data_IF_054196828658
#
_entry.id   IF_054196828658
#
_cell.length_a   1.000
_cell.length_b   1.000
_cell.length_c   1.000
_cell.angle_alpha   90.00
_cell.angle_beta   90.00
_cell.angle_gamma   90.00
#
_symmetry.space_group_name_H-M   'P 1'
#
loop_
_entity.id
_entity.type
_entity.pdbx_description
1 polymer ?
#
# COMPACT_ATOMS: atom_id res chain seq x y z
N UNK A 1 -59.94 -74.30 6.88
CA UNK A 1 -59.58 -72.84 6.50
C UNK A 1 -58.48 -72.20 7.82
N UNK A 2 -57.99 -71.67 6.86
CA UNK A 2 -56.27 -70.90 7.56
C UNK A 2 -55.97 -71.42 8.82
N UNK A 3 -54.98 -72.34 8.47
CA UNK A 3 -54.03 -72.48 9.38
C UNK A 3 -52.76 -73.21 8.71
N UNK A 4 -52.41 -73.53 7.57
CA UNK A 4 -51.31 -74.05 6.90
C UNK A 4 -50.82 -73.33 5.46
N UNK A 5 -50.82 -72.11 5.62
CA UNK A 5 -50.37 -71.10 4.57
C UNK A 5 -48.90 -70.28 4.79
N UNK A 6 -48.73 -69.81 6.51
CA UNK A 6 -47.63 -69.40 7.15
C UNK A 6 -46.41 -69.60 7.59
N UNK A 7 -46.20 -70.86 7.39
CA UNK A 7 -45.10 -71.75 7.72
C UNK A 7 -44.18 -72.23 6.56
N UNK A 8 -44.41 -71.73 5.09
CA UNK A 8 -43.98 -72.70 4.22
C UNK A 8 -42.78 -71.12 4.00
N UNK A 9 -43.16 -69.50 4.50
CA UNK A 9 -42.19 -68.50 3.69
C UNK A 9 -41.01 -68.07 4.50
N UNK A 10 -41.44 -68.93 5.96
CA UNK A 10 -40.04 -68.17 7.12
C UNK A 10 -38.71 -69.32 6.90
N UNK A 11 -38.96 -70.53 6.26
CA UNK A 11 -37.37 -71.50 5.69
C UNK A 11 -37.24 -70.82 4.71
N UNK A 12 -37.71 -70.59 3.51
CA UNK A 12 -36.72 -69.99 2.58
C UNK A 12 -36.24 -68.55 2.77
N UNK A 13 -36.55 -67.94 3.42
CA UNK A 13 -35.83 -66.41 3.94
C UNK A 13 -34.35 -66.90 4.71
N UNK A 14 -34.37 -68.00 5.05
CA UNK A 14 -33.09 -68.43 6.36
C UNK A 14 -32.10 -69.25 5.41
N UNK A 15 -32.21 -69.23 4.29
CA UNK A 15 -30.80 -70.00 3.42
C UNK A 15 -30.18 -69.27 2.79
N UNK A 16 -30.61 -68.27 2.14
CA UNK A 16 -30.22 -67.05 1.36
C UNK A 16 -29.51 -66.12 1.84
N UNK A 17 -28.90 -66.43 2.87
CA UNK A 17 -27.72 -65.35 3.80
C UNK A 17 -26.39 -65.58 3.56
N UNK A 18 -25.89 -66.89 3.04
CA UNK A 18 -24.48 -67.76 3.29
C UNK A 18 -23.92 -67.38 1.82
N UNK A 19 -24.18 -66.70 0.86
CA UNK A 19 -23.07 -66.73 0.04
C UNK A 19 -23.05 -64.76 -0.56
N UNK A 20 -22.46 -64.05 -0.11
CA UNK A 20 -22.21 -62.82 -0.38
C UNK A 20 -20.85 -63.14 -0.74
N UNK A 21 -20.50 -63.89 -2.04
CA UNK A 21 -19.29 -63.57 -2.52
C UNK A 21 -18.99 -62.16 -2.77
N UNK A 22 -17.73 -61.45 -1.70
CA UNK A 22 -16.90 -60.43 -2.04
C UNK A 22 -16.42 -60.68 -3.76
N UNK A 23 -17.27 -60.41 -4.46
CA UNK A 23 -16.57 -59.90 -6.08
C UNK A 23 -15.96 -58.74 -6.05
N UNK A 24 -14.28 -58.90 -5.49
CA UNK A 24 -13.21 -57.79 -6.15
C UNK A 24 -13.71 -57.72 -7.24
N UNK A 25 -14.15 -56.33 -7.91
CA UNK A 25 -14.20 -55.99 -9.21
C UNK A 25 -12.57 -55.85 -9.00
N UNK A 26 -11.44 -56.61 -9.74
CA UNK A 26 -10.24 -55.98 -9.98
C UNK A 26 -10.65 -55.51 -10.82
N UNK A 27 -10.69 -54.14 -11.00
CA UNK A 27 -10.34 -52.73 -11.71
C UNK A 27 -8.99 -52.58 -12.28
N UNK A 28 -9.06 -52.84 -13.19
CA UNK A 28 -7.92 -52.94 -13.84
C UNK A 28 -7.15 -52.11 -13.82
N UNK A 29 -6.00 -51.50 -13.26
CA UNK A 29 -5.07 -50.07 -13.56
C UNK A 29 -4.07 -50.39 -13.70
N UNK A 30 -3.81 -49.63 -14.36
CA UNK A 30 -3.05 -49.19 -15.53
C UNK A 30 -1.73 -48.39 -14.82
N UNK A 31 -0.41 -48.95 -14.88
CA UNK A 31 0.74 -47.81 -14.62
C UNK A 31 1.02 -46.92 -15.48
N UNK A 32 1.34 -45.39 -15.13
CA UNK A 32 1.51 -44.36 -15.97
C UNK A 32 2.97 -43.91 -15.12
N UNK A 33 3.79 -44.10 -15.78
CA UNK A 33 5.20 -43.81 -15.05
C UNK A 33 5.90 -42.50 -16.12
N UNK A 34 7.48 -42.31 -15.49
CA UNK A 34 7.57 -41.08 -16.64
C UNK A 34 8.58 -40.23 -15.56
N UNK A 35 9.14 -39.44 -16.49
CA UNK A 35 10.26 -38.49 -16.19
C UNK A 35 9.85 -37.10 -16.41
N UNK A 36 9.90 -36.01 -15.61
CA UNK A 36 9.84 -34.99 -15.60
C UNK A 36 11.33 -34.32 -16.06
N UNK A 37 11.45 -33.34 -17.20
CA UNK A 37 13.05 -32.92 -17.71
C UNK A 37 12.81 -31.40 -18.20
N UNK A 38 13.88 -30.95 -18.22
CA UNK A 38 14.46 -29.85 -19.15
C UNK A 38 14.27 -29.53 -20.14
N UNK A 39 13.41 -29.33 -21.47
CA UNK A 39 13.77 -29.41 -22.85
C UNK A 39 15.19 -29.23 -23.36
N UNK A 40 15.45 -28.27 -23.07
CA UNK A 40 16.80 -27.14 -22.92
C UNK A 40 17.85 -28.21 -22.67
N UNK A 41 18.21 -28.54 -21.59
CA UNK A 41 19.45 -29.45 -21.41
C UNK A 41 19.36 -30.37 -20.74
N UNK A 42 18.16 -31.11 -21.10
CA UNK A 42 17.43 -32.74 -20.54
C UNK A 42 17.76 -32.81 -19.23
N UNK A 43 18.12 -31.84 -17.98
CA UNK A 43 18.27 -31.64 -16.91
C UNK A 43 16.78 -32.29 -16.25
N UNK A 44 16.93 -33.46 -15.31
CA UNK A 44 15.44 -33.84 -14.62
C UNK A 44 15.24 -32.86 -13.26
N UNK A 45 13.90 -33.02 -13.60
CA UNK A 45 13.36 -31.44 -12.52
C UNK A 45 12.31 -32.22 -11.79
N UNK A 46 13.30 -32.57 -10.50
CA UNK A 46 12.90 -32.59 -8.99
C UNK A 46 11.85 -31.80 -8.33
N UNK A 47 10.34 -31.96 -7.98
CA UNK A 47 9.43 -31.22 -7.49
C UNK A 47 8.54 -30.56 -8.31
N UNK A 48 8.45 -31.42 -9.44
CA UNK A 48 7.45 -30.83 -10.46
C UNK A 48 5.97 -31.41 -10.13
N UNK A 49 4.93 -30.84 -10.11
CA UNK A 49 3.35 -30.76 -9.52
C UNK A 49 3.10 -30.98 -10.94
N UNK A 50 2.69 -32.61 -10.79
CA UNK A 50 1.80 -32.73 -12.07
C UNK A 50 0.54 -33.80 -11.46
N UNK A 51 -1.14 -33.08 -12.12
CA UNK A 51 -2.13 -33.36 -11.93
C UNK A 51 -3.16 -34.06 -13.20
N UNK A 52 -3.74 -35.40 -12.49
CA UNK A 52 -5.17 -35.94 -13.57
C UNK A 52 -5.97 -35.28 -13.87
N UNK A 53 -6.96 -34.69 -14.41
CA UNK A 53 -8.37 -34.41 -14.53
C UNK A 53 -8.17 -35.33 -15.24
N UNK A 54 -10.05 -35.90 -15.53
CA UNK A 54 -11.22 -35.31 -14.18
C UNK A 54 -10.94 -35.47 -12.85
N UNK A 55 -10.07 -36.29 -12.22
CA UNK A 55 -9.76 -36.96 -10.86
C UNK A 55 -9.06 -36.52 -9.84
N UNK A 56 -8.85 -34.79 -10.49
CA UNK A 56 -7.80 -34.22 -9.35
C UNK A 56 -7.13 -35.05 -8.71
N UNK A 57 -5.89 -35.69 -8.96
CA UNK A 57 -5.41 -37.07 -8.15
C UNK A 57 -4.16 -36.48 -8.74
N UNK A 58 -3.21 -35.41 -8.01
CA UNK A 58 -1.62 -35.04 -8.38
C UNK A 58 -0.93 -35.70 -7.48
N UNK A 59 0.44 -35.78 -8.01
CA UNK A 59 1.84 -36.49 -7.52
C UNK A 59 2.66 -35.38 -7.71
N UNK A 60 4.06 -35.44 -7.15
CA UNK A 60 5.05 -34.47 -7.26
C UNK A 60 6.05 -35.74 -8.05
N UNK A 61 6.92 -35.21 -8.36
CA UNK A 61 8.12 -35.72 -8.97
C UNK A 61 9.52 -36.00 -7.81
N UNK A 62 10.05 -36.90 -7.60
CA UNK A 62 11.08 -37.01 -6.89
C UNK A 62 12.05 -36.38 -7.11
N UNK A 63 13.31 -36.94 -6.42
CA UNK A 63 15.16 -36.48 -6.48
C UNK A 63 15.02 -36.77 -7.64
N UNK A 64 15.09 -37.49 -8.81
CA UNK A 64 15.40 -38.07 -10.40
C UNK A 64 14.56 -37.52 -11.33
N UNK A 65 13.37 -36.91 -10.98
CA UNK A 65 12.28 -37.01 -12.06
C UNK A 65 11.37 -37.55 -12.21
N UNK A 66 11.20 -38.93 -11.40
CA UNK A 66 10.45 -40.14 -11.33
C UNK A 66 9.00 -39.20 -11.00
N UNK A 67 7.83 -40.19 -11.81
CA UNK A 67 6.33 -39.50 -11.42
C UNK A 67 5.68 -41.02 -11.20
N UNK A 68 4.94 -41.10 -10.59
CA UNK A 68 3.93 -42.86 -10.75
C UNK A 68 2.60 -42.07 -10.33
N UNK A 69 1.60 -43.19 -11.40
CA UNK A 69 0.02 -43.11 -10.84
C UNK A 69 -0.27 -44.05 -11.31
N UNK A 70 -1.42 -44.56 -10.48
CA UNK A 70 -2.32 -46.26 -10.87
C UNK A 70 -3.80 -45.37 -11.53
N UNK A 71 -3.64 -45.44 -12.29
CA UNK A 71 -5.42 -45.26 -13.01
C UNK A 71 -5.83 -46.06 -13.91
N UNK A 72 -7.49 -45.95 -13.76
CA UNK A 72 -8.64 -46.84 -14.43
C UNK A 72 -8.33 -46.72 -15.74
N UNK A 73 -8.30 -47.55 -16.85
CA UNK A 73 -8.43 -47.23 -18.46
C UNK A 73 -9.06 -46.22 -18.66
N UNK A 74 -9.40 -44.97 -19.23
CA UNK A 74 -10.16 -43.65 -19.56
C UNK A 74 -8.97 -42.44 -20.39
N UNK A 75 -10.14 -41.59 -20.59
CA UNK A 75 -9.36 -40.77 -20.65
C UNK A 75 -9.13 -39.50 -19.92
N UNK A 76 -7.81 -39.21 -19.70
CA UNK A 76 -7.35 -38.22 -18.94
C UNK A 76 -6.73 -36.76 -19.49
N UNK A 77 -6.77 -35.87 -18.51
CA UNK A 77 -5.43 -34.46 -18.93
C UNK A 77 -4.32 -34.36 -18.03
N UNK A 78 -3.45 -34.78 -18.56
CA UNK A 78 -2.14 -34.80 -17.27
C UNK A 78 -1.51 -33.40 -17.17
N UNK A 79 -1.75 -32.69 -16.63
CA UNK A 79 -1.02 -31.13 -16.31
C UNK A 79 0.13 -31.11 -15.62
N UNK A 80 1.37 -30.72 -16.22
CA UNK A 80 2.53 -30.39 -15.57
C UNK A 80 2.65 -29.19 -15.28
N UNK A 81 3.20 -28.53 -13.71
CA UNK A 81 3.43 -27.37 -13.62
C UNK A 81 4.93 -27.12 -12.66
N UNK A 82 5.48 -26.48 -12.65
CA UNK A 82 7.23 -26.73 -12.71
C UNK A 82 7.36 -24.81 -12.20
N UNK A 83 8.45 -24.34 -10.80
CA UNK A 83 7.83 -22.97 -11.02
C UNK A 83 9.61 -22.36 -12.33
N UNK A 84 8.66 -21.50 -13.05
CA UNK A 84 9.56 -20.66 -13.93
C UNK A 84 9.49 -21.62 -14.98
N UNK A 85 8.17 -22.36 -15.86
CA UNK A 85 8.45 -23.09 -16.65
C UNK A 85 6.68 -22.84 -16.94
N UNK A 86 7.07 -23.04 -18.38
CA UNK A 86 5.32 -23.32 -18.73
C UNK A 86 4.62 -24.48 -18.76
N UNK A 87 3.26 -24.27 -18.28
CA UNK A 87 2.78 -25.29 -17.67
C UNK A 87 2.19 -26.22 -18.96
N UNK A 88 2.13 -27.58 -19.22
CA UNK A 88 2.03 -28.59 -20.13
C UNK A 88 0.78 -29.14 -19.61
N UNK A 89 -0.16 -29.09 -20.94
CA UNK A 89 -1.16 -30.23 -20.46
C UNK A 89 -0.99 -31.41 -21.53
N UNK A 90 -1.29 -32.71 -21.09
CA UNK A 90 -1.10 -33.40 -22.32
C UNK A 90 -2.29 -34.62 -21.90
N UNK A 91 -3.04 -34.95 -23.21
CA UNK A 91 -4.23 -35.39 -23.06
C UNK A 91 -3.60 -36.83 -23.02
N UNK A 92 -4.07 -38.11 -22.15
CA UNK A 92 -3.44 -39.45 -22.14
C UNK A 92 -4.86 -40.59 -22.46
N UNK A 93 -5.01 -41.46 -23.60
CA UNK A 93 -5.47 -41.78 -23.64
C UNK A 93 -5.25 -43.51 -23.01
N UNK A 94 -5.68 -43.61 -22.05
CA UNK A 94 -4.96 -44.78 -20.81
C UNK A 94 -5.70 -46.13 -21.68
N UNK A 95 -5.40 -46.85 -22.29
CA UNK A 95 -5.39 -48.02 -22.85
C UNK A 95 -4.67 -49.40 -22.13
N UNK A 96 -3.11 -49.22 -21.40
CA UNK A 96 -2.54 -49.71 -21.15
C UNK A 96 -1.21 -48.83 -20.02
N UNK A 97 -0.02 -50.20 -19.59
CA UNK A 97 0.78 -49.01 -19.28
C UNK A 97 1.80 -48.40 -20.05
N UNK A 98 1.67 -47.07 -19.59
CA UNK A 98 2.62 -46.36 -20.39
C UNK A 98 4.17 -45.32 -19.56
N UNK A 99 4.94 -45.27 -20.55
CA UNK A 99 6.19 -44.89 -19.53
C UNK A 99 6.09 -43.27 -20.66
N UNK A 100 6.34 -42.49 -19.65
CA UNK A 100 6.05 -40.59 -20.25
C UNK A 100 7.38 -39.99 -20.31
N UNK A 101 8.52 -39.51 -21.06
CA UNK A 101 9.64 -38.31 -20.70
C UNK A 101 8.66 -36.75 -20.89
N UNK A 102 8.01 -36.38 -20.00
CA UNK A 102 7.71 -34.78 -19.99
C UNK A 102 8.64 -33.45 -20.32
N UNK A 103 9.35 -33.00 -21.15
CA UNK A 103 9.72 -32.22 -21.12
C UNK A 103 9.52 -31.01 -21.26
N UNK A 104 9.85 -30.27 -19.95
CA UNK A 104 9.05 -28.45 -19.65
C UNK A 104 9.93 -27.45 -20.79
N UNK A 105 9.35 -26.49 -21.39
CA UNK A 105 10.08 -25.17 -21.89
C UNK A 105 9.91 -24.03 -20.65
N UNK A 106 10.81 -23.39 -20.64
CA UNK A 106 11.32 -22.30 -19.40
C UNK A 106 9.76 -21.68 -20.16
N UNK A 107 9.72 -20.55 -18.79
CA UNK A 107 9.00 -19.44 -19.59
C UNK A 107 9.65 -18.34 -19.87
N UNK A 108 10.26 -18.11 -20.98
CA UNK A 108 10.93 -17.28 -21.08
C UNK A 108 9.62 -16.26 -21.30
N UNK A 109 9.54 -14.81 -20.55
CA UNK A 109 8.99 -13.73 -20.93
C UNK A 109 9.83 -12.75 -22.22
N UNK A 110 8.96 -12.79 -23.26
CA UNK A 110 9.49 -12.28 -24.55
C UNK A 110 10.19 -10.65 -23.67
N UNK A 111 11.23 -10.11 -23.83
CA UNK A 111 10.91 -9.06 -23.56
C UNK A 111 10.58 -8.07 -25.36
N UNK A 112 9.43 -8.02 -24.64
CA UNK A 112 9.23 -6.88 -25.92
C UNK A 112 9.85 -5.77 -25.78
N UNK A 113 11.04 -5.48 -26.88
CA UNK A 113 11.23 -4.43 -26.69
C UNK A 113 10.35 -3.72 -27.44
N UNK A 114 9.82 -2.75 -26.14
CA UNK A 114 9.05 -1.89 -26.44
C UNK A 114 9.78 -0.41 -27.50
N UNK A 115 9.48 -0.29 -28.70
CA UNK A 115 9.69 0.87 -29.67
C UNK A 115 8.66 2.25 -28.19
N UNK A 116 9.87 2.58 -27.50
CA UNK A 116 8.64 3.54 -26.91
C UNK A 116 8.31 4.95 -27.63
N UNK A 117 6.98 4.55 -28.11
CA UNK A 117 6.03 5.28 -28.68
C UNK A 117 4.97 5.84 -27.70
N UNK A 118 5.19 6.19 -26.69
CA UNK A 118 3.81 7.12 -26.33
C UNK A 118 2.75 6.33 -25.96
N UNK A 119 2.47 5.57 -25.18
CA UNK A 119 1.17 5.24 -24.57
C UNK A 119 1.41 5.09 -23.70
N UNK A 120 0.60 5.10 -22.19
CA UNK A 120 0.39 4.55 -21.33
C UNK A 120 -0.40 3.39 -20.79
N UNK A 121 -0.01 2.13 -20.55
CA UNK A 121 -0.85 1.45 -19.79
C UNK A 121 -0.32 0.54 -19.26
N UNK A 122 -0.13 0.65 -17.92
CA UNK A 122 -0.08 -0.49 -16.53
C UNK A 122 0.48 -1.94 -17.26
N UNK A 123 1.17 -3.13 -17.03
CA UNK A 123 1.31 -3.88 -15.76
C UNK A 123 1.93 -4.06 -14.79
N UNK A 124 1.54 -4.94 -13.96
CA UNK A 124 2.33 -4.98 -12.09
C UNK A 124 3.26 -4.53 -11.48
N UNK A 125 2.65 -4.13 -10.51
CA UNK A 125 3.69 -3.22 -9.74
C UNK A 125 5.20 -3.43 -10.08
N UNK A 126 6.13 -3.04 -10.09
CA UNK A 126 7.56 -3.40 -10.36
C UNK A 126 8.20 -4.01 -8.94
N UNK A 127 7.79 -5.02 -8.71
CA UNK A 127 8.53 -6.19 -7.47
C UNK A 127 9.66 -6.87 -8.59
N UNK A 128 10.32 -5.90 -8.88
CA UNK A 128 12.06 -6.01 -8.62
C UNK A 128 12.67 -5.46 -7.53
N UNK A 129 12.94 -6.38 -6.50
CA UNK A 129 13.90 -6.43 -5.20
C UNK A 129 14.34 -5.11 -5.16
N UNK A 130 13.82 -4.04 -5.40
CA UNK A 130 14.74 -2.88 -4.52
C UNK A 130 14.01 -2.07 -3.98
N UNK A 131 13.75 -1.07 -2.79
CA UNK A 131 12.77 -0.63 -1.87
C UNK A 131 12.14 0.50 -2.46
N UNK A 132 11.19 0.13 -3.25
CA UNK A 132 10.16 1.08 -3.43
C UNK A 132 8.95 0.86 -2.28
N UNK A 133 8.64 2.08 -1.70
CA UNK A 133 7.96 1.97 -0.43
C UNK A 133 6.18 2.61 -1.28
N UNK A 134 5.58 1.65 -1.50
CA UNK A 134 3.89 1.83 -1.73
C UNK A 134 2.90 2.16 -0.54
N UNK A 135 2.61 3.35 -0.64
CA UNK A 135 1.18 3.28 0.22
C UNK A 135 -0.35 3.26 -0.86
N UNK A 136 -0.57 2.07 -0.58
CA UNK A 136 -1.61 1.69 -0.99
C UNK A 136 -3.19 2.77 -0.24
N UNK A 137 -4.11 2.51 -1.21
CA UNK A 137 -5.37 3.05 -1.21
C UNK A 137 -5.73 3.17 0.67
N UNK A 138 -5.97 1.80 1.04
CA UNK A 138 -6.62 1.79 2.16
C UNK A 138 -6.17 2.64 3.72
N UNK A 139 -4.60 2.99 3.34
CA UNK A 139 -4.02 3.76 4.31
C UNK A 139 -4.46 5.32 3.68
N UNK A 140 -4.68 5.76 2.67
CA UNK A 140 -4.99 7.00 1.90
C UNK A 140 -6.31 7.38 2.95
N UNK A 141 -7.18 6.55 2.55
CA UNK A 141 -8.75 6.35 2.86
C UNK A 141 -8.77 6.60 4.11
N UNK A 142 -7.73 6.44 5.28
CA UNK A 142 -8.12 6.29 6.62
C UNK A 142 -7.84 7.19 7.01
N UNK A 143 -6.92 8.57 6.60
CA UNK A 143 -6.64 10.10 6.61
C UNK A 143 -7.87 10.80 6.37
N UNK A 144 -8.10 11.65 6.87
CA UNK A 144 -8.97 12.46 6.96
C UNK A 144 -8.57 13.56 6.52
N UNK A 145 -7.52 13.68 5.65
CA UNK A 145 -7.24 15.18 4.95
C UNK A 145 -7.08 14.91 3.65
N UNK A 146 -7.21 16.26 2.85
CA UNK A 146 -7.31 16.44 1.45
C UNK A 146 -5.84 16.33 0.80
N UNK A 147 -4.91 16.65 1.92
CA UNK A 147 -3.33 16.53 1.62
C UNK A 147 -2.70 15.64 1.32
N UNK A 148 -1.98 14.90 -0.10
CA UNK A 148 -1.65 13.58 -0.81
C UNK A 148 -0.09 13.84 0.44
N UNK A 149 0.63 14.87 0.56
CA UNK A 149 1.45 14.89 1.92
C UNK A 149 1.57 14.08 2.91
N UNK A 150 0.56 14.01 3.67
CA UNK A 150 -0.24 14.09 5.46
C UNK A 150 0.13 12.72 5.09
N UNK A 151 -0.26 11.98 3.94
CA UNK A 151 0.00 10.45 3.42
C UNK A 151 1.27 9.67 3.96
N UNK A 152 2.19 10.58 3.34
CA UNK A 152 3.87 10.18 3.07
C UNK A 152 4.10 10.78 4.69
N UNK A 153 3.50 11.46 5.51
CA UNK A 153 4.50 12.23 6.78
C UNK A 153 4.55 10.74 7.81
N UNK A 154 5.62 10.54 8.40
CA UNK A 154 6.30 9.70 9.09
C UNK A 154 6.18 7.95 8.91
N UNK A 155 5.80 8.05 7.90
CA UNK A 155 4.94 6.57 7.08
C UNK A 155 6.65 5.46 6.75
N UNK A 156 7.09 6.32 5.87
CA UNK A 156 8.25 6.29 5.13
C UNK A 156 9.99 6.04 5.65
N UNK A 157 10.50 4.99 6.17
CA UNK A 157 11.36 5.16 6.34
C UNK A 157 12.89 5.35 5.48
N UNK A 158 13.38 7.06 6.54
CA UNK A 158 14.13 7.72 5.03
C UNK A 158 13.77 8.88 4.39
N UNK A 159 12.74 9.15 4.13
CA UNK A 159 11.74 10.60 4.18
C UNK A 159 11.40 11.05 5.45
N UNK A 160 11.91 12.94 5.03
CA UNK A 160 11.31 13.51 5.49
C UNK A 160 10.70 14.33 5.23
N UNK A 161 9.40 14.37 5.82
CA UNK A 161 8.59 15.35 5.55
C UNK A 161 7.92 16.46 6.68
N UNK A 162 8.68 17.87 5.73
CA UNK A 162 8.23 19.06 6.78
C UNK A 162 7.25 19.98 6.62
N UNK A 163 5.95 19.80 7.06
CA UNK A 163 5.46 20.99 7.35
C UNK A 163 5.83 22.51 7.17
N UNK A 164 5.99 23.38 6.48
CA UNK A 164 6.32 24.84 6.46
C UNK A 164 5.60 25.99 7.17
N UNK A 165 4.21 25.77 6.65
CA UNK A 165 3.38 26.29 7.81
C UNK A 165 2.02 25.46 8.10
N UNK A 166 1.03 26.05 9.01
CA UNK A 166 0.43 25.26 9.79
C UNK A 166 -1.13 26.21 8.86
N UNK A 167 -0.48 27.07 7.76
CA UNK A 167 -2.14 27.18 6.18
C UNK A 167 -2.33 26.04 5.65
N UNK A 168 -3.56 26.18 5.53
CA UNK A 168 -4.24 25.18 4.48
C UNK A 168 -3.91 25.94 3.29
N UNK A 169 -3.45 24.21 2.85
CA UNK A 169 -3.38 24.55 1.03
C UNK A 169 -1.38 24.82 0.67
N UNK A 170 -1.07 24.64 2.59
CA UNK A 170 0.21 25.07 1.75
C UNK A 170 1.23 24.36 1.99
N UNK A 171 2.42 24.42 1.11
CA UNK A 171 3.08 22.79 0.41
C UNK A 171 3.86 22.10 1.70
N UNK A 172 4.38 20.70 1.38
CA UNK A 172 5.42 20.25 2.54
C UNK A 172 6.64 20.34 1.84
N UNK A 173 7.06 20.28 2.67
CA UNK A 173 8.76 20.07 1.87
C UNK A 173 9.16 18.57 2.58
N UNK A 174 9.55 17.89 1.22
CA UNK A 174 9.80 16.41 1.59
C UNK A 174 11.46 16.59 1.05
N UNK A 175 12.44 15.30 1.58
CA UNK A 175 13.19 15.11 1.41
C UNK A 175 13.52 13.62 1.57
N UNK A 176 14.32 13.01 0.36
CA UNK A 176 14.79 11.80 0.32
C UNK A 176 16.32 11.83 0.58
N UNK A 177 16.10 10.44 1.69
CA UNK A 177 17.51 10.27 2.68
C UNK A 177 18.30 11.43 3.15
N UNK A 178 17.58 12.61 3.70
CA UNK A 178 18.17 14.01 4.00
C UNK A 178 18.84 15.00 2.31
N UNK A 179 19.73 16.00 3.35
CA UNK A 179 20.43 16.15 2.49
C UNK A 179 21.27 16.42 1.76
N UNK A 180 21.20 16.06 0.08
CA UNK A 180 22.36 15.41 -0.70
C UNK A 180 23.20 16.53 -1.12
N UNK A 181 22.49 18.23 -1.16
CA UNK A 181 23.15 19.07 -2.05
C UNK A 181 23.48 20.35 -0.50
N UNK A 182 24.43 20.71 -1.05
CA UNK A 182 25.13 22.38 -0.36
C UNK A 182 24.30 23.48 -1.10
N UNK A 183 24.27 23.55 -2.57
CA UNK A 183 23.99 24.42 -2.86
C UNK A 183 22.75 24.39 -4.50
N UNK A 184 22.46 23.39 -4.42
CA UNK A 184 21.43 23.14 -5.46
C UNK A 184 19.86 22.80 -4.37
N UNK A 185 18.94 22.24 -5.35
CA UNK A 185 17.91 21.95 -4.85
C UNK A 185 17.40 20.35 -4.48
N UNK A 186 17.24 19.98 -3.19
CA UNK A 186 17.31 18.90 -2.69
C UNK A 186 15.60 17.95 -2.63
N UNK A 187 15.18 18.58 -3.41
CA UNK A 187 13.67 18.55 -3.65
C UNK A 187 13.39 17.31 -4.54
N UNK A 188 12.60 16.35 -4.23
CA UNK A 188 12.31 14.93 -4.90
C UNK A 188 11.66 15.56 -6.50
N UNK A 189 12.32 14.85 -7.00
CA UNK A 189 11.07 14.65 -8.43
C UNK A 189 9.57 14.02 -8.73
N UNK A 190 8.63 15.07 -9.01
CA UNK A 190 7.06 14.18 -8.73
C UNK A 190 6.27 14.07 -9.92
N UNK A 191 6.01 12.74 -9.99
CA UNK A 191 5.31 11.98 -11.35
C UNK A 191 3.84 12.01 -10.85
N UNK A 192 3.05 12.27 -11.44
CA UNK A 192 1.41 12.19 -11.36
C UNK A 192 1.41 11.39 -12.96
N UNK A 193 0.51 10.51 -12.92
CA UNK A 193 0.30 9.15 -14.37
C UNK A 193 1.25 9.43 -15.01
N UNK A 194 1.98 9.36 -14.84
CA UNK A 194 3.45 9.10 -15.46
C UNK A 194 4.33 10.97 -16.03
N UNK A 195 3.69 11.37 -15.27
CA UNK A 195 3.86 12.72 -16.32
C UNK A 195 4.89 13.80 -14.92
N UNK A 196 5.91 14.10 -15.36
CA UNK A 196 6.80 14.88 -15.00
C UNK A 196 5.90 16.84 -13.92
N UNK A 197 5.89 16.60 -13.04
CA UNK A 197 4.91 17.54 -12.36
C UNK A 197 6.27 18.34 -12.04
N UNK A 198 6.53 19.84 -12.32
CA UNK A 198 7.51 20.15 -12.13
C UNK A 198 7.42 21.35 -10.94
N UNK A 199 8.16 21.21 -10.00
CA UNK A 199 8.05 22.36 -8.59
C UNK A 199 8.63 23.66 -9.24
N UNK A 200 7.40 24.28 -9.70
CA UNK A 200 7.51 25.95 -10.08
C UNK A 200 7.82 26.56 -9.42
N UNK A 201 8.42 26.64 -8.26
CA UNK A 201 8.71 27.75 -7.74
C UNK A 201 7.77 27.37 -6.25
N UNK A 202 7.85 28.12 -5.05
CA UNK A 202 7.14 27.86 -3.67
C UNK A 202 5.65 28.32 -4.01
N UNK A 203 5.09 28.20 -5.44
CA UNK A 203 3.53 28.66 -5.29
C UNK A 203 2.66 26.87 -6.31
N UNK A 204 4.32 26.07 -6.88
CA UNK A 204 3.44 24.60 -7.39
C UNK A 204 3.29 23.74 -5.94
N UNK A 205 2.39 23.69 -5.37
CA UNK A 205 2.83 22.64 -4.66
C UNK A 205 2.75 21.02 -4.62
N UNK A 206 3.51 20.62 -5.52
CA UNK A 206 3.90 19.56 -5.89
C UNK A 206 2.66 19.02 -6.08
N UNK A 207 2.53 17.37 -5.03
CA UNK A 207 1.12 17.20 -5.26
C UNK A 207 0.09 17.25 -3.66
N UNK A 208 0.33 18.75 -3.67
CA UNK A 208 -0.38 19.20 -2.28
C UNK A 208 -1.79 19.27 -2.80
N UNK A 209 -1.64 19.90 -4.25
CA UNK A 209 -3.05 20.14 -5.11
C UNK A 209 -3.83 18.70 -5.70
N UNK A 210 -3.20 17.90 -5.35
CA UNK A 210 -4.09 16.47 -5.98
C UNK A 210 -5.07 15.90 -4.67
N UNK A 211 -5.95 15.88 -4.82
CA UNK A 211 -7.25 15.49 -3.90
C UNK A 211 -6.76 13.89 -3.24
N UNK A 212 -6.54 14.04 -2.33
CA UNK A 212 -6.06 12.25 -2.00
C UNK A 212 -6.79 11.30 -2.05
N UNK A 213 -7.97 11.85 -2.19
CA UNK A 213 -9.12 11.09 -2.69
C UNK A 213 -9.04 10.10 -4.14
N UNK A 214 -8.49 10.78 -4.21
CA UNK A 214 -8.15 10.75 -6.12
C UNK A 214 -7.29 9.65 -6.73
N UNK A 215 -6.01 9.79 -5.14
CA UNK A 215 -4.87 8.94 -5.25
C UNK A 215 -5.14 7.56 -5.09
N UNK A 216 -4.77 6.52 -5.85
CA UNK A 216 -4.62 5.18 -6.21
C UNK A 216 -3.64 4.80 -5.09
N UNK A 217 -2.11 5.65 -5.56
CA UNK A 217 -1.17 4.52 -4.81
C UNK A 217 0.13 5.45 -5.21
N UNK A 218 0.69 5.56 -4.26
CA UNK A 218 2.11 6.84 -4.06
C UNK A 218 3.16 5.78 -3.92
N UNK A 219 4.29 5.99 -4.61
CA UNK A 219 4.98 4.98 -4.61
C UNK A 219 6.03 5.77 -4.58
N UNK A 220 7.32 5.71 -3.72
CA UNK A 220 8.73 6.24 -3.45
C UNK A 220 9.75 5.71 -4.15
N UNK A 221 10.50 6.14 -4.60
CA UNK A 221 11.78 5.66 -5.51
C UNK A 221 13.56 6.23 -4.65
N UNK A 222 13.59 5.53 -3.71
CA UNK A 222 14.80 5.98 -3.00
C UNK A 222 16.28 5.78 -3.63
N UNK A 223 16.13 4.75 -4.62
CA UNK A 223 17.87 4.29 -4.94
C UNK A 223 17.91 4.61 -6.78
N UNK A 224 19.27 5.01 -6.98
CA UNK A 224 19.69 5.77 -8.51
C UNK A 224 19.52 3.98 -8.76
N UNK A 225 19.35 2.94 -8.95
CA UNK A 225 19.07 2.24 -9.83
C UNK A 225 17.43 2.42 -10.19
N UNK A 226 16.45 2.46 -8.81
CA UNK A 226 15.39 2.74 -9.45
C UNK A 226 14.51 4.29 -10.50
N UNK A 227 15.94 5.07 -10.29
CA UNK A 227 15.00 6.51 -10.41
C UNK A 227 16.13 6.38 -11.74
N UNK A 228 16.85 5.47 -12.11
CA UNK A 228 17.94 5.78 -13.75
C UNK A 228 16.68 6.24 -14.80
N UNK A 229 15.56 5.73 -14.51
CA UNK A 229 14.34 6.34 -15.74
C UNK A 229 14.47 6.94 -15.62
N UNK A 230 14.60 8.24 -14.67
CA UNK A 230 13.93 9.48 -14.27
C UNK A 230 15.45 10.34 -14.74
N UNK A 231 16.28 9.48 -14.78
CA UNK A 231 18.15 10.77 -15.19
C UNK A 231 18.24 11.01 -13.95
N UNK A 232 18.52 12.67 -14.66
CA UNK A 232 19.45 13.52 -13.10
C UNK A 232 18.35 13.85 -12.37
N UNK A 233 16.70 14.18 -13.08
CA UNK A 233 15.92 14.66 -12.29
C UNK A 233 15.04 13.88 -11.14
N UNK A 234 15.69 12.58 -10.99
CA UNK A 234 15.48 11.10 -10.30
C UNK A 234 16.45 11.62 -9.02
N UNK A 235 17.70 12.27 -9.04
CA UNK A 235 18.90 11.99 -8.20
C UNK A 235 18.49 12.40 -6.65
N UNK A 236 18.01 12.75 -6.74
CA UNK A 236 17.16 13.33 -5.25
C UNK A 236 16.10 12.41 -4.48
N UNK A 237 15.96 11.32 -5.38
CA UNK A 237 14.88 10.54 -5.43
C UNK A 237 12.95 10.94 -6.02
N UNK A 238 12.28 10.29 -6.26
CA UNK A 238 11.24 10.21 -7.09
C UNK A 238 10.15 9.78 -6.42
N UNK A 239 8.57 10.63 -6.60
CA UNK A 239 7.80 9.56 -5.87
C UNK A 239 6.56 10.43 -7.29
N UNK A 240 6.50 9.17 -7.37
CA UNK A 240 4.98 8.67 -7.95
C UNK A 240 3.97 8.70 -7.74
N UNK A 241 2.69 9.29 -8.01
CA UNK A 241 1.37 9.64 -7.79
C UNK A 241 0.86 8.66 -8.87
N UNK A 242 0.19 7.63 -8.69
CA UNK A 242 -0.94 6.88 -9.32
C UNK A 242 -2.10 7.51 -9.19
N UNK A 243 -3.40 7.80 -10.11
CA UNK A 243 -4.40 8.49 -9.84
C UNK A 243 -5.74 7.40 -9.78
N UNK A 244 -6.54 7.52 -9.37
CA UNK A 244 -8.22 5.91 -9.55
C UNK A 244 -8.09 6.15 -10.45
N UNK A 245 -8.64 4.88 -11.78
CA UNK A 245 -8.63 4.94 -13.01
C UNK A 245 -10.06 3.98 -13.03
N UNK A 246 -10.84 4.20 -14.23
CA UNK A 246 -12.19 3.51 -14.27
C UNK A 246 -12.13 2.03 -14.23
N UNK A 247 -12.43 1.45 -13.59
CA UNK A 247 -12.48 0.10 -12.96
C UNK A 247 -13.79 -0.54 -13.50
N UNK A 248 -14.70 -0.61 -14.20
CA UNK A 248 -15.66 -1.20 -15.46
C UNK A 248 -16.81 -1.81 -14.63
N UNK A 249 -17.12 -1.42 -13.39
CA UNK A 249 -17.59 -1.61 -12.66
C UNK A 249 -18.29 0.35 -12.04
N UNK A 250 -19.56 0.52 -12.52
CA UNK A 250 -20.27 2.02 -12.01
C UNK A 250 -20.18 1.56 -10.26
N UNK A 251 -19.09 2.70 -9.96
CA UNK A 251 -19.53 3.32 -8.12
C UNK A 251 -19.48 4.60 -8.48
N UNK A 252 -20.32 5.16 -7.18
CA UNK A 252 -20.74 6.36 -7.12
C UNK A 252 -20.78 6.45 -5.27
N UNK A 253 -19.58 7.08 -5.31
CA UNK A 253 -18.85 7.26 -3.82
C UNK A 253 -19.15 8.81 -3.72
N UNK A 254 -19.98 9.12 -1.97
CA UNK A 254 -19.81 10.53 -2.02
C UNK A 254 -19.28 10.14 -0.02
N UNK A 255 -18.76 11.38 -0.05
CA UNK A 255 -18.08 11.38 1.32
C UNK A 255 -18.31 13.05 2.26
N UNK A 256 -18.68 12.94 2.94
CA UNK A 256 -18.57 14.79 3.71
C UNK A 256 -18.11 14.55 4.78
N UNK A 257 -16.80 15.09 5.26
CA UNK A 257 -16.32 15.70 6.45
C UNK A 257 -16.52 16.81 7.18
N UNK A 258 -16.92 17.13 8.47
CA UNK A 258 -16.66 18.35 9.46
C UNK A 258 -15.78 18.16 10.19
N UNK A 259 -14.96 19.31 10.57
CA UNK A 259 -14.15 19.73 11.43
C UNK A 259 -13.50 20.59 12.34
N UNK A 260 -13.40 20.61 13.34
CA UNK A 260 -12.81 21.96 13.94
C UNK A 260 -11.24 22.24 14.33
N UNK A 261 -10.88 22.95 14.05
CA UNK A 261 -9.32 23.47 13.89
C UNK A 261 -9.09 24.36 15.10
N UNK A 262 -8.55 24.01 15.94
CA UNK A 262 -8.18 25.01 17.05
C UNK A 262 -6.88 24.74 17.40
N UNK A 263 -5.95 25.88 18.01
CA UNK A 263 -4.60 25.90 18.26
C UNK A 263 -4.15 25.19 19.20
N UNK A 264 -3.78 23.83 19.47
CA UNK A 264 -3.77 23.05 20.53
C UNK A 264 -2.40 23.77 21.77
N UNK A 265 -1.27 24.63 21.34
CA UNK A 265 -0.24 24.78 22.22
C UNK A 265 -0.39 26.31 21.78
N UNK A 266 -0.36 26.63 22.78
CA UNK A 266 -0.24 28.53 22.85
C UNK A 266 0.92 28.44 23.62
N UNK A 267 2.08 30.00 23.87
CA UNK A 267 2.76 30.02 24.15
C UNK A 267 2.64 30.58 25.63
N UNK A 268 2.89 30.40 26.55
CA UNK A 268 3.14 30.95 28.10
C UNK A 268 3.49 32.55 28.14
N UNK A 269 2.68 33.67 27.94
CA UNK A 269 2.98 34.77 27.70
C UNK A 269 2.61 35.38 28.96
N UNK A 270 3.75 36.22 29.21
CA UNK A 270 3.54 36.82 30.66
C UNK A 270 2.49 38.28 30.31
N UNK A 271 1.79 38.23 31.41
CA UNK A 271 0.57 39.29 31.45
C UNK A 271 1.40 40.77 32.18
N UNK A 272 0.73 41.68 32.21
CA UNK A 272 1.26 43.31 32.18
C UNK A 272 1.52 43.43 34.11
N UNK A 273 1.16 42.19 34.75
CA UNK A 273 1.57 42.22 35.72
C UNK A 273 2.68 41.87 35.99
N UNK A 274 2.77 40.20 35.63
CA UNK A 274 3.63 39.61 35.15
C UNK A 274 5.32 39.99 34.60
N UNK A 275 4.77 41.23 33.72
CA UNK A 275 5.62 41.75 32.72
C UNK A 275 6.76 42.96 34.12
N UNK A 276 5.62 43.42 34.32
CA UNK A 276 6.20 44.75 35.24
C UNK A 276 7.00 44.06 36.36
N UNK A 277 6.56 43.13 37.27
CA UNK A 277 7.53 42.73 38.50
C UNK A 277 8.70 42.06 37.82
N UNK A 278 8.72 41.71 36.79
CA UNK A 278 9.91 41.37 36.09
C UNK A 278 10.93 42.43 36.05
N UNK A 279 10.39 42.95 34.88
CA UNK A 279 11.03 44.96 35.23
C UNK A 279 11.65 45.30 36.61
N UNK A 280 10.41 44.91 37.48
CA UNK A 280 11.26 46.12 38.77
C UNK A 280 11.95 45.01 39.42
N UNK A 281 12.12 43.87 39.69
CA UNK A 281 13.02 42.57 39.75
C UNK A 281 14.49 43.32 39.31
N UNK A 282 14.16 43.40 37.96
CA UNK A 282 15.54 43.11 37.42
C UNK A 282 16.12 44.89 37.77
N UNK A 283 15.29 45.56 37.83
CA UNK A 283 16.17 46.82 38.39
C UNK A 283 16.84 47.28 39.76
N UNK A 284 15.74 46.08 40.40
CA UNK A 284 16.13 46.57 42.06
C UNK A 284 17.84 45.08 42.06
N UNK A 285 18.01 44.25 40.97
CA UNK A 285 19.17 43.66 40.89
C UNK A 285 20.21 44.29 40.38
N UNK A 286 19.65 44.72 39.22
CA UNK A 286 21.15 45.59 38.68
C UNK A 286 21.26 47.20 38.41
N UNK A 287 20.40 48.11 39.62
CA UNK A 287 20.40 49.36 39.73
C UNK A 287 20.31 50.09 38.66
N UNK A 288 19.46 49.66 37.58
CA UNK A 288 19.00 50.26 36.47
C UNK A 288 17.99 51.37 37.59
N UNK A 289 17.90 52.62 37.67
CA UNK A 289 16.89 53.48 38.02
C UNK A 289 16.46 53.79 36.44
N UNK A 290 15.65 53.76 35.87
CA UNK A 290 14.75 53.82 34.88
C UNK A 290 13.14 54.62 35.34
N UNK A 291 13.60 55.90 35.84
CA UNK A 291 12.31 56.64 36.14
C UNK A 291 13.01 57.83 35.29
N UNK A 292 11.54 57.85 34.34
CA UNK A 292 11.73 59.49 33.39
C UNK A 292 10.77 60.13 34.46
N UNK A 293 12.25 61.21 35.29
CA UNK A 293 11.81 62.59 35.71
C UNK A 293 11.27 63.48 34.85
N UNK A 294 9.24 63.94 35.12
CA UNK A 294 9.28 64.94 35.23
C UNK A 294 8.78 65.93 36.83
N UNK A 295 9.52 67.17 36.76
CA UNK A 295 9.02 67.64 37.81
C UNK A 295 7.40 67.95 37.96
N UNK A 296 6.90 67.08 39.46
CA UNK A 296 5.37 67.74 39.69
C UNK A 296 4.69 66.80 39.84
N UNK A 297 4.73 65.71 38.86
CA UNK A 297 3.57 64.40 38.37
C UNK A 297 4.71 63.20 38.98
N UNK A 298 3.26 62.63 39.68
CA UNK A 298 3.59 61.26 40.05
C UNK A 298 3.19 60.47 39.01
N UNK A 299 4.21 60.05 37.65
CA UNK A 299 3.89 59.09 37.01
C UNK A 299 4.37 58.04 37.39
N UNK A 300 2.79 56.74 37.44
CA UNK A 300 3.43 55.77 37.03
C UNK A 300 5.10 54.98 36.50
N UNK A 301 6.08 54.27 36.92
CA UNK A 301 7.00 53.80 36.11
C UNK A 301 7.04 53.58 35.17
N UNK A 302 5.50 52.87 34.69
CA UNK A 302 5.57 52.75 33.59
C UNK A 302 3.50 52.98 32.88
N UNK A 303 4.30 54.38 32.81
CA UNK A 303 2.53 55.03 32.22
C UNK A 303 1.67 54.20 30.74
N UNK A 304 2.00 53.51 30.18
CA UNK A 304 1.81 52.87 29.16
C UNK A 304 0.98 51.43 29.88
N UNK A 305 1.46 50.99 30.63
CA UNK A 305 0.97 49.73 31.35
C UNK A 305 0.44 49.84 32.63
N UNK A 306 0.18 50.82 33.04
CA UNK A 306 -0.64 51.58 34.48
C UNK A 306 -1.35 52.52 34.10
N UNK A 307 -2.79 52.39 34.60
CA UNK A 307 -3.81 53.25 35.06
C UNK A 307 -3.55 54.66 35.85
N UNK A 308 -4.03 56.02 35.50
CA UNK A 308 -3.93 56.80 36.82
C UNK A 308 -3.57 56.31 38.41
N UNK A 309 -4.44 55.09 38.45
CA UNK A 309 -4.52 54.56 40.22
C UNK A 309 -3.93 53.59 40.29
N UNK A 310 -2.80 53.35 39.16
CA UNK A 310 -1.51 52.35 39.35
C UNK A 310 -1.93 50.86 39.03
N UNK A 311 -3.31 50.78 38.51
CA UNK A 311 -3.64 49.05 38.12
C UNK A 311 -3.30 49.18 36.51
N UNK A 312 -2.52 47.41 36.54
CA UNK A 312 -2.07 47.17 35.48
C UNK A 312 -2.96 47.15 34.43
N UNK A 313 -2.97 47.82 33.48
CA UNK A 313 -4.05 47.67 31.77
C UNK A 313 -3.11 47.08 30.67
N UNK A 314 -4.29 46.53 29.70
CA UNK A 314 -3.76 46.26 28.65
C UNK A 314 -3.03 45.04 28.74
N UNK A 315 -3.72 43.83 29.51
CA UNK A 315 -3.39 42.47 29.96
C UNK A 315 -4.13 41.30 28.92
N UNK A 316 -4.35 41.99 27.74
CA UNK A 316 -5.41 41.20 26.91
C UNK A 316 -4.71 39.93 26.14
N UNK A 317 -4.54 38.63 26.14
CA UNK A 317 -4.12 37.86 25.55
C UNK A 317 -3.91 38.72 23.55
N UNK A 318 -3.01 38.66 23.07
CA UNK A 318 -2.47 38.97 22.24
C UNK A 318 -3.04 37.65 21.11
N UNK A 319 -2.42 36.76 21.94
CA UNK A 319 -2.94 34.81 20.75
C UNK A 319 -4.22 35.00 20.99
N UNK A 320 -5.19 35.30 21.68
CA UNK A 320 -6.73 35.33 21.55
C UNK A 320 -7.13 36.01 20.47
N UNK A 321 -6.46 37.24 20.47
CA UNK A 321 -6.76 38.09 18.99
C UNK A 321 -6.43 38.14 17.94
N UNK A 322 -5.38 37.04 17.77
CA UNK A 322 -4.85 36.86 16.39
C UNK A 322 -5.34 35.14 16.11
N UNK A 323 -5.01 33.90 16.68
CA UNK A 323 -5.79 33.08 16.65
C UNK A 323 -7.52 32.88 16.93
N UNK A 324 -8.40 32.11 15.50
CA UNK A 324 -9.48 32.14 16.16
C UNK A 324 -9.61 30.24 15.89
N UNK A 325 -11.21 30.07 16.37
CA UNK A 325 -11.11 28.50 16.06
C UNK A 325 -11.98 27.92 14.40
N UNK A 326 -10.85 27.52 13.89
CA UNK A 326 -11.40 27.51 11.91
C UNK A 326 -12.66 26.07 12.07
N UNK A 327 -13.54 26.37 11.63
CA UNK A 327 -14.14 25.25 11.19
C UNK A 327 -13.98 25.09 9.55
N UNK A 328 -14.07 23.64 9.45
CA UNK A 328 -13.31 22.54 8.51
C UNK A 328 -14.74 21.73 8.04
N UNK A 329 -14.88 22.37 6.35
CA UNK A 329 -16.26 21.36 5.68
C UNK A 329 -15.66 20.62 4.32
N UNK A 330 -15.68 19.54 4.20
CA UNK A 330 -15.06 18.77 3.23
C UNK A 330 -16.12 17.76 2.32
N UNK A 331 -16.40 18.16 1.11
CA UNK A 331 -17.58 17.75 0.40
C UNK A 331 -16.65 16.81 -0.73
N UNK A 332 -16.90 15.62 -1.22
CA UNK A 332 -16.39 15.02 -2.17
C UNK A 332 -17.21 13.82 -3.09
N UNK A 333 -17.33 13.61 -4.17
CA UNK A 333 -17.87 13.01 -4.74
C UNK A 333 -17.14 12.51 -5.61
N UNK A 334 -17.12 11.47 -6.13
CA UNK A 334 -16.37 10.45 -7.00
C UNK A 334 -17.49 9.46 -7.63
N UNK A 335 -17.43 9.45 -8.93
CA UNK A 335 -18.37 7.82 -9.92
C UNK A 335 -17.02 7.23 -10.75
N UNK A 336 -17.10 5.91 -10.30
CA UNK A 336 -16.04 5.40 -11.13
C UNK A 336 -17.57 4.74 -12.88
N UNK A 337 -16.74 4.59 -13.56
CA UNK A 337 -17.49 4.18 -14.77
C UNK A 337 -16.89 3.08 -15.52
N UNK A 338 -17.31 2.63 -16.39
CA UNK A 338 -16.95 1.31 -17.36
C UNK A 338 -16.08 2.40 -18.58
#
# INVERSE_FOLDING_TARGET
MIWLRTLQWSVVIGICIQSVTFSQDTQVRHKVEGTVCRQDTREVLSGAELVVMPLNSGTVSDINGHFRFDLEPGEYTLTVKYMGFREKQIPLDLHGNMNLEICLVIKEHPIDEVSIIASLRTEDPIVIGRPIVNIGENILNTLNTNDVNDAIHGRIPGVWDTKISGAPGDHHRIRIRGINSIFGSADPLYVVDGMIVPIVNSITLGISDLNAHDVENISILKDAASTALYGYLGGNGVILVDTKKGGGKNKLNFSYNRGIQAFSKRYDLMNSEDFLNTVETSDKIWGTNFYLYIPGQRMPKYPRYLDAEGTPIGSDDQQDAVFTTGHLDEYNLSGQGS
#
